data_IF_798510250493
#
_entry.id   IF_798510250493
#
_cell.length_a   1.000
_cell.length_b   1.000
_cell.length_c   1.000
_cell.angle_alpha   90.00
_cell.angle_beta   90.00
_cell.angle_gamma   90.00
#
_symmetry.space_group_name_H-M   'P 1'
#
loop_
_entity.id
_entity.type
_entity.pdbx_description
1 polymer ?
#
# COMPACT_ATOMS: atom_id res chain seq x y z
N UNK A 1 -8.06 -1.85 -1.22
CA UNK A 1 -8.90 -0.75 -1.31
C UNK A 1 -8.90 -0.16 -2.43
N UNK A 2 -10.00 0.59 -2.63
CA UNK A 2 -10.57 0.82 -3.90
C UNK A 2 -10.60 2.38 -4.07
N UNK A 3 -9.66 2.97 -4.45
CA UNK A 3 -9.31 4.53 -4.99
C UNK A 3 -10.03 5.05 -5.73
N UNK A 4 -10.60 4.48 -6.66
CA UNK A 4 -11.47 4.43 -8.14
C UNK A 4 -12.73 5.41 -7.88
N UNK A 5 -13.13 5.05 -6.31
CA UNK A 5 -14.39 5.86 -5.35
C UNK A 5 -14.08 6.95 -5.68
N UNK A 6 -13.08 7.84 -5.39
CA UNK A 6 -13.35 9.15 -6.22
C UNK A 6 -13.78 9.69 -7.36
N UNK A 7 -13.77 9.18 -8.92
CA UNK A 7 -14.40 8.94 -10.01
C UNK A 7 -16.19 8.82 -9.67
N UNK A 8 -16.55 8.37 -8.26
CA UNK A 8 -17.68 8.17 -7.96
C UNK A 8 -18.13 9.22 -7.10
N UNK A 9 -17.33 9.97 -7.05
CA UNK A 9 -17.76 11.49 -6.19
C UNK A 9 -17.57 11.65 -4.82
N UNK A 10 -16.58 10.47 -4.26
CA UNK A 10 -16.18 10.54 -3.33
C UNK A 10 -14.78 11.74 -3.20
N UNK A 11 -15.02 12.48 -2.25
CA UNK A 11 -13.60 13.75 -2.21
C UNK A 11 -12.30 13.06 -1.68
N UNK A 12 -11.41 13.59 -1.89
CA UNK A 12 -9.94 12.99 -1.85
C UNK A 12 -9.85 12.86 -0.44
N UNK A 13 -10.13 13.97 0.61
CA UNK A 13 -10.09 13.89 1.65
C UNK A 13 -10.99 12.28 2.50
N UNK A 14 -11.68 12.17 1.87
CA UNK A 14 -12.90 11.55 2.46
C UNK A 14 -11.65 9.68 2.60
N UNK A 15 -11.71 9.93 0.72
CA UNK A 15 -10.43 8.98 0.66
C UNK A 15 -9.05 8.67 1.03
N UNK A 16 -8.31 10.14 1.26
CA UNK A 16 -7.22 9.87 2.21
C UNK A 16 -7.35 9.56 3.87
N UNK A 17 -8.45 10.13 4.35
CA UNK A 17 -8.44 9.07 6.05
C UNK A 17 -8.94 7.53 5.37
N UNK A 18 -9.42 7.18 4.99
CA UNK A 18 -9.91 5.71 4.62
C UNK A 18 -8.44 4.58 4.10
N UNK A 19 -7.48 5.19 3.53
CA UNK A 19 -6.25 5.20 3.21
C UNK A 19 -5.82 5.17 4.61
N UNK A 20 -5.77 6.56 5.37
CA UNK A 20 -4.74 6.58 6.26
C UNK A 20 -5.18 5.48 7.60
N UNK A 21 -6.95 5.13 7.76
CA UNK A 21 -7.15 4.53 8.81
C UNK A 21 -6.51 2.83 8.40
N UNK A 22 -6.37 2.39 7.22
CA UNK A 22 -6.31 0.70 6.82
C UNK A 22 -4.62 0.79 6.89
N UNK A 23 -3.55 2.39 6.91
CA UNK A 23 -2.58 1.58 7.16
C UNK A 23 -2.43 1.62 8.40
N UNK A 24 -2.91 2.39 9.63
CA UNK A 24 -2.71 1.78 10.87
C UNK A 24 -3.38 0.89 11.02
N UNK A 25 -4.48 -0.04 10.56
CA UNK A 25 -4.62 -1.65 10.88
C UNK A 25 -3.76 -2.16 10.10
N UNK A 26 -3.19 -2.23 9.11
CA UNK A 26 -2.10 -2.72 8.66
C UNK A 26 -0.76 -3.03 9.47
N UNK A 27 -0.16 -1.58 10.06
CA UNK A 27 0.68 -1.40 11.11
C UNK A 27 0.49 -2.11 12.60
N UNK A 28 -1.09 -2.43 12.90
CA UNK A 28 -1.56 -2.74 14.20
C UNK A 28 -1.61 -4.42 13.97
N UNK A 29 -1.09 -4.88 12.78
CA UNK A 29 -0.66 -5.99 12.68
C UNK A 29 -2.15 -6.63 11.86
N UNK A 30 -2.59 -6.09 10.97
CA UNK A 30 -4.22 -7.13 9.76
C UNK A 30 -3.45 -7.04 8.33
N UNK A 31 -3.13 -8.32 8.64
CA UNK A 31 -1.82 -8.67 7.45
C UNK A 31 -2.57 -8.31 5.83
N UNK A 32 -1.51 -8.13 5.26
CA UNK A 32 -1.73 -7.40 4.03
C UNK A 32 -2.10 -8.44 2.50
N UNK A 33 -2.34 -8.39 1.56
CA UNK A 33 -2.50 -9.43 0.85
C UNK A 33 -1.43 -10.03 -0.14
N UNK A 34 -0.40 -9.15 0.13
CA UNK A 34 1.16 -9.63 -0.44
C UNK A 34 1.73 -11.04 0.54
N UNK A 35 1.70 -10.52 2.32
CA UNK A 35 1.46 -11.44 3.12
C UNK A 35 0.92 -12.26 3.09
N UNK A 36 -0.87 -12.25 2.89
CA UNK A 36 -1.51 -13.53 3.00
C UNK A 36 -0.96 -14.63 1.26
N UNK A 37 -0.59 -13.84 0.32
CA UNK A 37 0.06 -15.05 -0.83
C UNK A 37 1.45 -15.07 -0.41
N UNK A 38 2.21 -14.50 -0.03
CA UNK A 38 3.52 -15.36 0.52
C UNK A 38 4.26 -14.51 -0.44
N UNK A 39 4.19 -13.23 -0.71
CA UNK A 39 4.61 -12.56 -1.80
C UNK A 39 5.91 -11.53 -1.40
N UNK A 40 5.94 -11.22 -0.33
CA UNK A 40 6.74 -10.28 0.35
C UNK A 40 8.51 -10.41 0.21
N UNK A 41 9.03 -11.52 0.17
CA UNK A 41 10.02 -11.99 -0.12
C UNK A 41 10.54 -11.29 -1.23
N UNK A 42 10.00 -11.49 -2.14
CA UNK A 42 10.30 -10.98 -3.80
C UNK A 42 10.00 -9.43 -3.87
N UNK A 43 9.92 -8.92 -3.23
CA UNK A 43 9.90 -7.16 -3.09
C UNK A 43 10.73 -6.85 -2.65
N UNK A 44 11.80 -7.21 -2.26
CA UNK A 44 12.99 -6.82 -1.43
C UNK A 44 14.42 -6.43 -2.75
N UNK A 45 13.98 -5.58 -3.25
CA UNK A 45 14.71 -4.81 -4.48
C UNK A 45 15.39 -3.24 -4.01
N UNK A 46 16.90 -3.70 -3.27
CA UNK A 46 18.02 -2.65 -3.07
C UNK A 46 18.19 -1.76 -4.08
N UNK A 47 17.78 -0.60 -3.59
CA UNK A 47 18.34 0.38 -4.62
C UNK A 47 20.14 0.69 -4.54
N UNK A 48 20.37 0.14 -6.11
CA UNK A 48 21.91 0.15 -6.22
C UNK A 48 22.41 1.93 -6.79
N UNK A 49 23.11 1.84 -5.62
CA UNK A 49 23.72 3.25 -5.49
C UNK A 49 24.83 2.80 -6.54
N UNK A 50 25.30 3.86 -7.58
CA UNK A 50 26.09 4.16 -9.00
C UNK A 50 25.71 3.49 -9.54
N UNK A 51 26.67 3.76 -11.14
CA UNK A 51 26.58 2.79 -12.44
C UNK A 51 26.81 1.29 -12.01
N UNK A 52 26.01 0.29 -12.54
CA UNK A 52 26.13 -0.85 -12.88
C UNK A 52 26.44 -1.43 -14.39
N UNK A 53 27.93 -2.38 -14.17
CA UNK A 53 28.59 -2.52 -15.19
C UNK A 53 27.50 -3.81 -16.15
#
# INVERSE_FOLDING_TARGET
>A
INAGQVLSGKTVAEMGREIFDHVLEVASGRPTKSEQLGIGDDEFVPWNVGPVL
#
